data_IF_431805338033
#
_entry.id   IF_431805338033
#
_cell.length_a   1.000
_cell.length_b   1.000
_cell.length_c   1.000
_cell.angle_alpha   90.00
_cell.angle_beta   90.00
_cell.angle_gamma   90.00
#
_symmetry.space_group_name_H-M   'P 1'
#
loop_
_entity.id
_entity.type
_entity.pdbx_description
1 polymer ?
#
# COMPACT_ATOMS: atom_id res chain seq x y z
N UNK A 1 25.58 5.62 33.51
CA UNK A 1 25.60 6.38 32.77
C UNK A 1 27.36 6.28 31.56
N UNK A 2 28.14 6.41 31.87
CA UNK A 2 29.39 6.38 31.59
C UNK A 2 29.73 5.60 30.88
N UNK A 3 28.93 4.65 31.53
CA UNK A 3 29.56 2.62 31.22
C UNK A 3 29.08 2.35 29.79
N UNK A 4 27.54 2.99 29.37
CA UNK A 4 26.96 3.10 28.37
C UNK A 4 27.52 3.85 27.34
N UNK A 5 27.87 4.94 27.65
CA UNK A 5 28.74 5.11 26.48
C UNK A 5 30.19 5.19 25.69
N UNK A 6 30.55 4.87 26.87
CA UNK A 6 31.87 3.88 26.53
C UNK A 6 31.69 2.52 25.79
N UNK A 7 30.54 1.51 26.42
CA UNK A 7 30.25 0.57 25.55
C UNK A 7 29.31 1.01 24.17
N UNK A 8 28.59 1.76 23.91
CA UNK A 8 28.40 2.57 22.76
C UNK A 8 29.15 3.17 21.67
N UNK A 9 30.59 3.83 22.12
CA UNK A 9 31.63 4.11 21.43
C UNK A 9 32.43 2.90 21.10
N UNK A 10 32.54 1.96 21.81
CA UNK A 10 32.98 0.91 21.26
C UNK A 10 32.52 -0.16 20.46
N UNK A 11 31.06 0.05 20.41
CA UNK A 11 30.36 -0.95 19.72
C UNK A 11 30.75 -0.31 18.40
N UNK A 12 30.39 1.18 18.26
CA UNK A 12 30.71 2.03 17.23
C UNK A 12 32.37 1.59 16.39
N UNK A 13 32.84 1.33 17.37
CA UNK A 13 34.50 1.37 16.58
C UNK A 13 34.65 -0.18 16.17
N UNK A 14 33.79 -0.79 16.67
CA UNK A 14 33.96 -2.55 16.12
C UNK A 14 32.85 -2.95 14.96
N UNK A 15 32.21 -1.30 14.68
CA UNK A 15 31.30 -1.70 13.23
C UNK A 15 29.86 -1.71 13.43
N UNK A 16 29.52 -1.85 14.69
CA UNK A 16 28.26 -2.28 14.99
C UNK A 16 28.08 -3.88 15.07
N UNK A 17 28.22 -4.75 15.04
CA UNK A 17 28.64 -6.07 14.98
C UNK A 17 29.23 -7.16 16.03
N UNK A 18 29.09 -6.42 17.08
CA UNK A 18 29.88 -7.29 17.97
C UNK A 18 28.79 -7.58 18.95
N UNK A 19 28.23 -8.99 18.91
CA UNK A 19 27.31 -9.04 19.25
C UNK A 19 27.54 -9.41 20.87
N UNK A 20 28.80 -9.72 21.53
CA UNK A 20 28.86 -9.81 22.94
C UNK A 20 28.80 -8.06 23.79
N UNK A 21 29.45 -7.43 22.98
CA UNK A 21 28.89 -5.42 23.43
C UNK A 21 27.62 -5.44 23.41
N UNK A 22 26.64 -6.03 22.27
CA UNK A 22 25.38 -5.58 22.01
C UNK A 22 24.28 -6.17 23.72
N UNK A 23 25.12 -7.05 23.56
CA UNK A 23 24.25 -7.87 24.84
C UNK A 23 24.51 -7.69 26.15
N UNK A 24 25.87 -6.83 25.95
CA UNK A 24 25.87 -6.22 27.55
C UNK A 24 25.18 -4.70 28.15
N UNK A 25 25.49 -4.37 26.53
CA UNK A 25 24.52 -2.73 26.49
C UNK A 25 22.96 -2.79 26.81
N UNK A 26 22.37 -4.13 26.33
CA UNK A 26 21.19 -4.67 26.80
C UNK A 26 20.54 -5.15 27.70
N UNK A 27 21.39 -5.98 28.59
CA UNK A 27 21.46 -6.00 29.82
C UNK A 27 21.41 -4.80 30.89
N UNK A 28 22.30 -3.95 30.24
CA UNK A 28 22.85 -2.67 31.53
C UNK A 28 21.50 -1.77 30.93
N UNK A 29 20.92 -1.95 30.33
CA UNK A 29 19.97 -1.08 29.81
C UNK A 29 18.51 -2.00 30.12
N UNK A 30 17.90 -2.91 29.90
CA UNK A 30 17.19 -3.54 31.13
C UNK A 30 17.70 -3.71 32.39
N UNK A 31 19.05 -3.63 33.07
CA UNK A 31 18.64 -3.13 34.59
C UNK A 31 18.44 -2.38 35.00
N UNK A 32 18.94 -0.76 34.04
CA UNK A 32 18.58 0.64 34.44
C UNK A 32 16.92 0.61 34.53
N UNK A 33 16.43 -0.26 33.57
CA UNK A 33 14.68 0.07 33.67
C UNK A 33 13.97 -0.60 34.56
N UNK A 34 14.50 -1.84 34.85
CA UNK A 34 13.89 -2.37 36.34
C UNK A 34 14.05 -2.01 37.71
N UNK A 35 15.49 -0.94 37.69
CA UNK A 35 15.98 -0.10 38.91
C UNK A 35 14.88 1.23 38.78
N UNK A 36 14.19 1.36 37.70
CA UNK A 36 13.17 2.73 37.71
C UNK A 36 12.13 2.15 37.82
N UNK A 37 11.55 0.94 37.27
CA UNK A 37 10.20 0.48 37.72
C UNK A 37 9.78 -0.47 39.20
N UNK A 38 10.56 0.06 39.89
CA UNK A 38 10.64 -0.95 41.61
C UNK A 38 10.29 0.28 42.25
N UNK A 39 10.30 1.84 42.09
CA UNK A 39 9.90 2.56 43.11
C UNK A 39 8.61 3.31 43.37
N UNK A 40 8.47 3.43 44.32
CA UNK A 40 6.75 4.52 44.29
C UNK A 40 7.08 6.04 43.59
N UNK A 41 5.81 6.23 42.95
CA UNK A 41 6.12 7.91 42.54
C UNK A 41 6.60 8.68 43.22
N UNK A 42 7.09 8.38 44.50
CA UNK A 42 8.12 9.42 45.18
C UNK A 42 9.26 9.02 45.60
N UNK A 43 9.78 8.25 45.07
CA UNK A 43 11.22 7.44 44.97
C UNK A 43 11.35 6.42 43.74
N UNK A 44 11.34 7.13 42.76
CA UNK A 44 12.14 7.00 41.54
C UNK A 44 13.55 7.19 41.85
N UNK A 45 14.08 6.02 41.41
CA UNK A 45 15.67 6.26 41.15
C UNK A 45 16.44 6.93 40.04
N UNK A 46 15.29 7.21 38.99
CA UNK A 46 15.73 7.57 37.67
C UNK A 46 15.01 8.98 37.30
N UNK A 47 15.18 9.72 37.08
CA UNK A 47 14.86 10.99 36.72
C UNK A 47 14.32 11.32 35.33
N UNK A 48 12.92 11.99 35.33
CA UNK A 48 12.54 11.57 34.24
C UNK A 48 13.11 11.93 32.79
N UNK A 49 14.67 13.25 32.83
CA UNK A 49 15.08 13.30 32.12
C UNK A 49 16.07 11.87 31.23
N UNK A 50 16.40 11.17 32.64
CA UNK A 50 17.63 10.10 32.52
C UNK A 50 16.59 8.94 31.88
N UNK A 51 15.68 8.71 31.76
CA UNK A 51 14.45 8.02 31.20
C UNK A 51 14.28 8.47 29.74
N UNK A 52 14.15 9.09 29.35
CA UNK A 52 14.15 10.29 28.05
C UNK A 52 15.30 9.80 27.28
N UNK A 53 16.40 10.24 28.01
CA UNK A 53 18.07 9.68 27.88
C UNK A 53 17.59 8.13 27.13
N UNK A 54 17.31 7.44 28.06
CA UNK A 54 17.28 5.56 27.62
C UNK A 54 16.89 5.74 26.39
N UNK A 55 14.94 6.37 26.55
CA UNK A 55 14.69 6.01 25.61
C UNK A 55 15.35 6.35 24.16
N UNK A 56 15.90 7.51 23.97
CA UNK A 56 16.19 7.91 22.81
C UNK A 56 18.20 7.46 22.47
N UNK A 57 18.52 6.72 23.96
CA UNK A 57 20.04 6.09 23.73
C UNK A 57 19.83 4.81 22.65
N UNK A 58 18.66 4.12 23.34
CA UNK A 58 17.68 2.79 22.87
C UNK A 58 17.42 2.76 21.42
N UNK A 59 16.55 3.71 21.28
CA UNK A 59 16.50 4.08 19.68
C UNK A 59 17.55 4.46 18.73
N UNK A 60 18.41 5.21 19.01
CA UNK A 60 19.73 5.64 18.25
C UNK A 60 20.54 4.17 18.02
N UNK A 61 20.58 3.64 18.80
CA UNK A 61 21.74 2.16 19.19
C UNK A 61 20.65 1.19 17.82
N UNK A 62 19.67 1.00 18.17
CA UNK A 62 18.18 -0.02 17.52
C UNK A 62 18.38 0.81 15.80
N UNK A 63 18.60 1.79 15.90
CA UNK A 63 18.59 2.32 14.48
C UNK A 63 19.63 2.32 13.68
N UNK A 64 21.75 2.69 14.22
CA UNK A 64 21.95 2.11 14.04
C UNK A 64 22.66 0.67 13.48
N UNK A 65 22.21 -0.14 14.14
CA UNK A 65 22.23 -1.73 14.35
C UNK A 65 21.22 -2.71 13.29
N UNK A 66 20.25 -1.97 12.75
CA UNK A 66 18.99 -2.01 12.24
C UNK A 66 19.17 -3.22 10.84
N UNK A 67 20.38 -2.81 9.98
CA UNK A 67 20.80 -3.26 8.53
C UNK A 67 21.64 -3.91 9.01
N UNK A 68 22.92 -4.45 9.77
CA UNK A 68 24.20 -5.06 10.13
C UNK A 68 23.15 -6.68 11.18
N UNK A 69 22.47 -6.33 12.35
CA UNK A 69 22.49 -7.59 13.40
C UNK A 69 20.45 -8.10 12.44
N UNK A 70 20.65 -9.51 13.40
CA UNK A 70 20.05 -9.75 13.94
C UNK A 70 18.07 -8.88 14.12
N UNK A 71 16.58 -10.12 14.47
CA UNK A 71 16.07 -9.16 14.49
C UNK A 71 15.90 -8.83 15.80
N UNK A 72 16.09 -9.95 16.78
CA UNK A 72 16.30 -10.15 18.19
C UNK A 72 16.30 -8.55 19.29
N UNK A 73 17.76 -8.64 18.40
CA UNK A 73 18.54 -7.52 19.17
C UNK A 73 17.75 -6.36 19.20
N UNK A 74 17.47 -5.60 18.21
CA UNK A 74 16.72 -4.66 17.46
C UNK A 74 15.56 -4.40 18.23
N UNK A 75 14.58 -5.39 18.25
CA UNK A 75 13.44 -5.81 18.64
C UNK A 75 13.42 -5.19 20.12
N UNK A 76 14.09 -5.84 20.56
CA UNK A 76 14.62 -6.06 22.71
C UNK A 76 14.84 -4.29 22.80
N UNK A 77 15.89 -3.91 21.80
CA UNK A 77 16.09 -2.41 22.19
C UNK A 77 14.94 -1.53 21.93
N UNK A 78 14.29 -1.51 20.72
CA UNK A 78 12.71 -0.98 21.06
C UNK A 78 11.88 -1.05 21.73
N UNK A 79 11.71 -2.62 22.49
CA UNK A 79 10.76 -2.49 23.55
C UNK A 79 11.52 -1.91 24.64
N UNK A 80 12.87 -2.11 25.30
CA UNK A 80 13.19 -0.90 25.88
C UNK A 80 13.36 0.86 25.94
N UNK A 81 13.33 1.36 24.45
CA UNK A 81 13.23 2.20 24.33
C UNK A 81 11.29 2.90 24.50
N UNK A 82 10.59 2.15 24.42
CA UNK A 82 9.30 2.22 24.61
C UNK A 82 8.67 1.85 25.95
N UNK A 83 9.13 1.04 26.84
CA UNK A 83 9.40 1.03 28.12
C UNK A 83 9.70 2.05 29.45
N UNK A 84 10.95 2.53 28.35
CA UNK A 84 11.55 3.69 29.81
C UNK A 84 10.78 4.99 29.38
N UNK A 85 9.52 5.48 28.78
CA UNK A 85 9.21 6.75 28.82
C UNK A 85 7.76 6.78 28.87
N UNK A 86 8.01 6.86 30.52
CA UNK A 86 6.25 6.78 30.94
C UNK A 86 5.75 8.91 30.66
N UNK A 87 6.85 9.88 30.17
CA UNK A 87 6.15 10.77 29.91
C UNK A 87 6.81 11.22 28.47
N UNK A 88 6.38 12.06 27.86
CA UNK A 88 6.78 12.97 26.67
C UNK A 88 6.34 12.11 24.89
N UNK A 89 5.75 12.52 24.50
CA UNK A 89 5.42 12.65 22.70
C UNK A 89 5.03 11.25 22.28
N UNK A 90 3.75 11.06 21.81
CA UNK A 90 3.30 10.52 21.11
C UNK A 90 4.09 9.96 19.61
N UNK A 91 5.05 11.06 19.30
CA UNK A 91 5.98 10.63 17.66
C UNK A 91 6.93 9.41 18.16
N UNK A 92 7.26 9.65 19.35
CA UNK A 92 8.61 8.60 19.71
C UNK A 92 7.72 6.84 19.92
N UNK A 93 6.66 6.72 19.92
CA UNK A 93 6.15 5.67 19.66
C UNK A 93 5.97 5.63 18.20
N UNK A 94 5.62 6.39 17.55
CA UNK A 94 5.31 6.39 15.92
C UNK A 94 7.16 5.60 15.39
N UNK A 95 8.10 6.73 16.00
CA UNK A 95 9.46 5.79 15.52
C UNK A 95 9.88 4.43 15.69
N UNK A 96 9.38 3.72 17.28
CA UNK A 96 9.45 2.83 17.54
C UNK A 96 9.03 2.04 16.87
N UNK A 97 7.66 2.07 16.41
CA UNK A 97 6.41 0.84 15.44
C UNK A 97 6.83 1.24 13.88
N UNK A 98 7.33 2.11 13.31
CA UNK A 98 7.75 2.41 12.38
C UNK A 98 8.62 1.27 11.80
N UNK A 99 9.97 1.66 12.66
CA UNK A 99 11.14 0.56 12.81
C UNK A 99 11.13 -0.53 13.04
N UNK A 100 10.10 -0.98 14.01
CA UNK A 100 10.19 -2.53 14.03
C UNK A 100 9.31 -3.12 12.86
N UNK A 101 8.05 -2.49 12.45
CA UNK A 101 7.53 -2.99 11.22
C UNK A 101 8.27 -3.01 10.09
N UNK A 102 9.14 -2.42 9.78
CA UNK A 102 10.29 -2.10 8.78
C UNK A 102 11.21 -3.53 8.69
N UNK A 103 11.62 -3.43 10.00
CA UNK A 103 12.85 -4.50 10.40
C UNK A 103 11.85 -6.02 10.51
N UNK A 104 10.61 -6.39 10.67
CA UNK A 104 9.97 -7.74 10.51
C UNK A 104 9.35 -7.74 8.82
N UNK A 105 9.02 -6.59 8.68
CA UNK A 105 8.79 -6.72 7.11
C UNK A 105 10.02 -7.26 5.94
N UNK A 106 11.34 -7.26 6.66
CA UNK A 106 12.76 -7.39 6.03
C UNK A 106 13.22 -9.21 6.02
N UNK A 107 12.50 -9.22 7.52
CA UNK A 107 12.90 -10.82 7.96
C UNK A 107 11.58 -11.68 7.12
N UNK A 108 10.65 -11.13 7.01
CA UNK A 108 9.50 -11.98 6.81
C UNK A 108 9.52 -12.24 5.23
N UNK A 109 10.30 -11.61 4.13
CA UNK A 109 10.55 -11.54 3.09
C UNK A 109 11.54 -11.98 2.41
N UNK A 110 12.64 -12.15 3.80
CA UNK A 110 13.66 -13.79 3.66
C UNK A 110 12.96 -14.99 4.07
N UNK A 111 12.39 -15.21 5.03
CA UNK A 111 11.61 -16.11 5.49
C UNK A 111 11.10 -16.92 4.68
N UNK A 112 11.53 -18.24 4.81
CA UNK A 112 10.93 -19.60 3.98
C UNK A 112 10.03 -20.23 4.36
N UNK A 113 9.82 -20.55 5.59
CA UNK A 113 8.98 -21.18 6.43
C UNK A 113 7.71 -20.35 6.59
N UNK A 114 6.77 -20.89 6.30
CA UNK A 114 4.95 -20.43 6.07
C UNK A 114 4.28 -20.33 7.62
N UNK A 115 4.97 -20.86 8.27
CA UNK A 115 4.73 -20.61 9.45
C UNK A 115 5.18 -19.09 10.18
N UNK A 116 5.92 -19.10 9.95
CA UNK A 116 7.34 -17.67 11.24
C UNK A 116 6.32 -16.90 9.95
N UNK A 117 6.99 -16.93 8.64
CA UNK A 117 6.33 -15.67 7.93
C UNK A 117 5.28 -15.21 8.07
N UNK A 118 4.18 -16.38 8.65
CA UNK A 118 2.61 -16.55 9.02
C UNK A 118 2.03 -15.40 10.11
N UNK A 119 3.59 -15.81 11.41
CA UNK A 119 3.89 -14.84 12.73
C UNK A 119 4.19 -13.15 12.73
N UNK A 120 5.56 -13.12 11.35
CA UNK A 120 5.79 -11.87 11.25
C UNK A 120 4.81 -11.37 10.84
N UNK A 121 4.08 -11.53 9.49
CA UNK A 121 3.08 -10.47 9.31
C UNK A 121 1.12 -10.53 9.94
N UNK A 122 1.23 -11.52 10.92
CA UNK A 122 0.47 -11.10 11.86
C UNK A 122 0.70 -10.08 13.32
N UNK A 123 2.35 -9.89 12.93
CA UNK A 123 2.75 -9.13 14.13
C UNK A 123 3.04 -7.83 13.27
N UNK A 124 3.02 -7.42 11.87
CA UNK A 124 3.09 -6.34 11.50
C UNK A 124 1.24 -5.71 11.46
N UNK A 125 0.60 -6.62 11.40
CA UNK A 125 -1.03 -5.88 11.10
C UNK A 125 -0.89 -5.68 13.15
N UNK A 126 0.00 -6.36 13.80
CA UNK A 126 -1.16 -5.95 14.97
C UNK A 126 -0.08 -4.49 15.42
N UNK A 127 1.23 -4.16 15.46
CA UNK A 127 2.06 -2.92 15.73
C UNK A 127 1.45 -1.62 14.09
N UNK A 128 0.94 -2.50 13.14
CA UNK A 128 0.65 -1.29 12.36
C UNK A 128 -0.49 -0.59 12.67
N UNK A 129 -1.92 -1.31 13.43
CA UNK A 129 -2.75 -0.83 13.88
C UNK A 129 -2.56 0.06 15.02
N UNK A 130 -1.57 -0.26 15.87
CA UNK A 130 -1.03 0.73 17.05
C UNK A 130 -0.73 1.99 16.10
N UNK A 131 0.22 1.76 15.41
CA UNK A 131 0.82 3.11 14.78
C UNK A 131 -0.31 4.11 14.25
N UNK A 132 -1.07 3.46 13.75
CA UNK A 132 -2.32 3.87 12.89
C UNK A 132 -3.58 4.63 13.62
N UNK A 133 -3.54 3.89 15.37
CA UNK A 133 -3.97 4.35 15.99
C UNK A 133 -3.80 5.96 16.72
N UNK A 134 -2.18 6.00 16.61
CA UNK A 134 -1.56 6.85 17.57
C UNK A 134 -1.61 7.86 16.51
N UNK A 135 -1.15 7.73 14.82
CA UNK A 135 -0.93 8.63 14.05
C UNK A 135 -2.33 9.22 13.81
N UNK A 136 -3.86 8.80 14.03
CA UNK A 136 -4.87 9.59 13.88
C UNK A 136 -5.70 10.59 15.22
N UNK A 137 -4.29 10.23 16.26
CA UNK A 137 -4.26 10.88 17.70
C UNK A 137 -3.83 12.25 17.34
N UNK A 138 -2.66 12.11 16.82
CA UNK A 138 -1.25 13.30 16.61
C UNK A 138 -2.31 14.52 15.55
N UNK A 139 -2.88 13.87 14.40
CA UNK A 139 -3.40 14.65 13.78
C UNK A 139 -4.17 15.77 13.90
N UNK A 140 -5.15 15.66 15.11
CA UNK A 140 -5.98 16.45 15.50
C UNK A 140 -5.15 18.05 16.67
N UNK A 141 -4.09 17.28 17.19
CA UNK A 141 -3.21 18.14 18.03
C UNK A 141 -1.38 18.77 17.63
N UNK A 142 -1.48 19.45 16.91
CA UNK A 142 0.06 20.02 16.80
C UNK A 142 0.80 19.61 16.19
N UNK A 143 1.28 19.68 14.77
CA UNK A 143 2.60 19.29 14.53
C UNK A 143 2.59 20.20 13.40
N UNK A 144 4.12 20.43 13.46
CA UNK A 144 4.51 21.83 12.39
C UNK A 144 4.73 21.10 10.64
N UNK A 145 3.97 21.89 10.14
CA UNK A 145 3.56 21.17 8.43
C UNK A 145 5.02 20.10 7.70
N UNK A 146 6.43 20.30 8.59
CA UNK A 146 7.52 19.61 8.22
C UNK A 146 7.25 18.13 8.99
N UNK A 147 7.40 18.02 9.87
CA UNK A 147 6.96 16.94 11.21
C UNK A 147 5.68 16.27 10.39
N UNK A 148 4.64 16.68 10.16
CA UNK A 148 3.30 16.09 9.89
C UNK A 148 3.43 15.25 8.14
N UNK A 149 4.49 16.19 7.37
CA UNK A 149 4.99 15.34 5.60
C UNK A 149 5.89 14.09 6.01
N UNK A 150 6.45 14.19 7.28
CA UNK A 150 7.50 13.09 7.48
C UNK A 150 6.61 11.78 8.06
N UNK A 151 5.20 12.47 8.95
CA UNK A 151 4.86 10.98 9.12
C UNK A 151 4.08 10.76 8.48
N UNK A 152 3.11 11.41 7.76
CA UNK A 152 2.44 10.99 6.22
C UNK A 152 3.31 9.89 5.74
N UNK A 153 4.57 10.65 5.67
CA UNK A 153 5.25 9.19 4.46
C UNK A 153 5.83 8.01 5.30
N UNK A 154 6.06 7.73 6.41
CA UNK A 154 5.98 6.78 7.24
C UNK A 154 4.76 6.11 7.55
N UNK A 155 3.34 6.84 7.63
CA UNK A 155 2.09 6.36 7.39
C UNK A 155 2.18 5.73 6.33
N UNK A 156 2.51 6.08 4.98
CA UNK A 156 2.26 5.60 3.77
C UNK A 156 2.99 4.08 3.42
N UNK A 157 4.24 4.41 3.90
CA UNK A 157 4.92 3.31 4.27
C UNK A 157 4.65 1.77 5.20
N UNK A 158 3.84 2.09 6.07
CA UNK A 158 3.16 1.28 7.04
C UNK A 158 2.13 0.86 6.56
N UNK A 159 0.99 1.46 5.66
CA UNK A 159 0.11 1.01 4.63
C UNK A 159 0.37 0.09 4.13
N UNK A 160 1.44 0.40 3.09
CA UNK A 160 1.50 -0.78 2.43
C UNK A 160 2.56 -2.08 2.49
N UNK A 161 3.32 -2.20 4.08
CA UNK A 161 3.45 -3.05 4.32
C UNK A 161 2.68 -3.66 5.15
N UNK A 162 1.46 -3.11 5.22
CA UNK A 162 0.00 -3.64 6.27
C UNK A 162 -0.39 -4.43 4.77
N UNK A 163 -0.80 -3.85 3.87
CA UNK A 163 -1.62 -4.38 2.59
C UNK A 163 -0.79 -5.89 1.80
N UNK A 164 0.56 -5.81 2.19
CA UNK A 164 1.46 -7.13 1.87
C UNK A 164 0.97 -8.06 2.92
N UNK A 165 0.86 -7.37 3.83
CA UNK A 165 1.14 -8.67 5.32
C UNK A 165 -0.64 -9.02 4.66
N UNK A 166 -1.66 -8.46 4.48
CA UNK A 166 -2.82 -8.91 4.17
C UNK A 166 -3.08 -9.54 2.97
N UNK A 167 -2.22 -9.46 2.07
CA UNK A 167 -2.17 -10.48 1.06
C UNK A 167 -1.48 -11.64 1.14
N UNK A 168 -0.44 -11.76 1.78
CA UNK A 168 0.26 -12.61 2.34
C UNK A 168 -1.04 -13.65 3.18
N UNK A 169 -1.31 -12.72 3.78
CA UNK A 169 -2.29 -14.11 4.98
C UNK A 169 -3.70 -13.88 4.57
N UNK A 170 -3.81 -13.62 3.04
CA UNK A 170 -5.27 -14.13 1.96
C UNK A 170 -6.37 -13.28 2.86
N UNK A 171 -6.02 -12.24 3.50
CA UNK A 171 -7.47 -11.42 4.44
C UNK A 171 -7.86 -10.33 3.50
N UNK A 172 -8.36 -10.64 2.63
CA UNK A 172 -8.52 -9.53 1.27
C UNK A 172 -9.98 -8.38 1.89
N UNK A 173 -11.11 -9.09 2.41
CA UNK A 173 -11.35 -8.01 3.59
C UNK A 173 -10.45 -7.07 4.09
N UNK A 174 -9.62 -7.37 4.64
CA UNK A 174 -8.25 -6.32 5.17
C UNK A 174 -7.50 -5.69 4.34
N UNK A 175 -7.41 -5.99 3.54
CA UNK A 175 -6.95 -5.49 2.07
C UNK A 175 -8.07 -4.18 2.00
N UNK A 176 -9.16 -4.69 1.26
CA UNK A 176 -10.35 -3.30 1.36
C UNK A 176 -10.47 -2.19 1.93
N UNK A 177 -10.55 -2.84 3.64
CA UNK A 177 -10.68 -1.91 4.77
C UNK A 177 -9.31 -0.84 4.92
N UNK A 178 -8.11 -1.40 4.34
CA UNK A 178 -6.77 -0.58 3.99
C UNK A 178 -6.65 -0.12 3.17
N UNK A 179 -7.43 0.24 1.96
CA UNK A 179 -7.37 0.73 0.79
C UNK A 179 -8.48 1.71 1.24
N UNK A 180 -9.49 1.58 1.89
CA UNK A 180 -10.32 2.79 2.28
C UNK A 180 -9.59 3.26 3.25
N UNK A 181 -9.09 2.83 4.08
CA UNK A 181 -8.47 3.67 5.03
C UNK A 181 -6.72 4.57 4.56
N UNK A 182 -6.40 4.22 3.77
CA UNK A 182 -5.56 5.07 2.70
C UNK A 182 -6.27 5.84 2.10
N UNK A 183 -7.55 6.01 1.40
CA UNK A 183 -7.97 7.05 0.94
C UNK A 183 -7.69 8.53 0.77
N UNK A 184 -7.68 9.13 1.92
CA UNK A 184 -7.36 10.49 2.09
C UNK A 184 -5.65 10.79 1.77
N UNK A 185 -4.77 9.55 2.17
CA UNK A 185 -3.10 9.99 1.92
C UNK A 185 -2.64 9.38 0.40
N UNK A 186 -3.57 8.68 -0.05
CA UNK A 186 -3.55 8.31 -1.51
C UNK A 186 -2.23 9.09 -2.38
N UNK A 187 -1.25 8.68 -2.94
CA UNK A 187 -0.21 9.76 -3.94
C UNK A 187 0.22 8.22 -4.88
N UNK A 188 0.77 8.93 -6.01
CA UNK A 188 1.14 8.13 -6.95
C UNK A 188 2.05 6.42 -6.36
N UNK A 189 3.09 6.79 -5.78
CA UNK A 189 3.78 5.67 -5.15
C UNK A 189 2.86 4.46 -4.34
N UNK A 190 2.34 5.04 -3.30
CA UNK A 190 1.53 3.99 -2.88
C UNK A 190 0.30 3.33 -3.74
N UNK A 191 -0.32 4.27 -4.71
CA UNK A 191 -1.76 3.97 -5.48
C UNK A 191 -0.84 3.01 -6.27
N UNK A 192 0.42 2.77 -6.81
CA UNK A 192 0.92 1.84 -7.92
C UNK A 192 1.47 0.72 -6.67
N UNK A 193 2.14 1.13 -5.58
CA UNK A 193 2.67 -0.44 -4.71
C UNK A 193 1.14 -0.97 -4.34
N UNK A 194 0.14 -0.49 -4.00
CA UNK A 194 -1.28 -1.02 -3.79
C UNK A 194 -1.80 -2.06 -5.28
N UNK A 195 -1.63 -1.60 -6.14
CA UNK A 195 -2.16 -2.32 -7.62
C UNK A 195 -1.06 -3.70 -7.71
N UNK A 196 0.07 -3.34 -7.64
CA UNK A 196 1.49 -4.17 -7.76
C UNK A 196 1.15 -5.24 -6.63
N UNK A 197 0.82 -4.88 -5.75
CA UNK A 197 0.64 -5.87 -4.51
C UNK A 197 -0.55 -6.57 -4.82
N UNK A 198 -1.46 -6.19 -5.11
CA UNK A 198 -3.05 -6.65 -5.81
C UNK A 198 -2.59 -7.55 -7.43
N UNK A 199 -1.64 -7.25 -8.11
CA UNK A 199 -1.56 -7.90 -9.17
C UNK A 199 -0.42 -9.17 -8.81
N UNK A 200 0.59 -9.09 -8.23
CA UNK A 200 1.68 -9.57 -8.00
C UNK A 200 1.43 -10.94 -7.07
N UNK A 201 0.21 -10.98 -6.27
CA UNK A 201 -0.76 -12.20 -5.62
C UNK A 201 -0.72 -12.94 -6.36
N UNK A 202 -0.90 -12.90 -7.78
CA UNK A 202 -1.18 -13.91 -8.57
C UNK A 202 -0.08 -14.84 -9.12
N UNK A 203 0.50 -14.86 -8.39
CA UNK A 203 2.39 -16.16 -8.54
C UNK A 203 1.63 -17.37 -8.22
N UNK A 204 1.79 -18.21 -10.19
CA UNK A 204 1.84 -19.22 -10.19
C UNK A 204 0.59 -20.24 -9.59
N UNK A 205 -0.44 -20.03 -10.33
CA UNK A 205 -1.61 -21.27 -10.54
C UNK A 205 -2.26 -21.58 -11.50
N UNK A 206 -3.04 -23.02 -11.18
CA UNK A 206 -3.45 -23.55 -12.67
C UNK A 206 -4.84 -23.14 -12.42
N UNK A 207 -5.60 -23.55 -13.70
CA UNK A 207 -6.66 -22.08 -14.26
C UNK A 207 -8.17 -22.60 -13.49
N UNK A 208 -8.10 -24.13 -12.68
CA UNK A 208 -9.52 -24.01 -12.04
C UNK A 208 -9.62 -23.23 -10.34
N UNK A 209 -8.65 -22.52 -9.94
CA UNK A 209 -8.51 -22.22 -8.57
C UNK A 209 -8.54 -20.31 -9.06
N UNK A 210 -8.45 -20.17 -10.31
CA UNK A 210 -8.51 -18.77 -10.72
C UNK A 210 -9.79 -18.07 -10.30
N UNK A 211 -10.99 -18.42 -10.62
CA UNK A 211 -11.82 -18.05 -10.56
C UNK A 211 -12.65 -17.15 -8.91
N UNK A 212 -12.55 -18.35 -8.12
CA UNK A 212 -12.54 -17.73 -6.80
C UNK A 212 -11.59 -16.54 -6.18
N UNK A 213 -10.39 -16.93 -6.92
CA UNK A 213 -9.24 -15.71 -6.12
C UNK A 213 -9.81 -14.52 -7.19
N UNK A 214 -9.56 -14.59 -8.05
CA UNK A 214 -10.18 -13.17 -9.22
C UNK A 214 -11.84 -12.44 -8.83
N UNK A 215 -12.79 -13.44 -8.07
CA UNK A 215 -14.07 -12.57 -7.22
C UNK A 215 -13.34 -12.06 -5.89
N UNK A 216 -12.44 -12.40 -4.96
CA UNK A 216 -12.16 -11.58 -3.99
C UNK A 216 -10.93 -10.71 -4.99
N UNK A 217 -10.00 -10.90 -5.84
CA UNK A 217 -9.27 -9.84 -6.41
C UNK A 217 -10.35 -8.49 -7.34
N UNK A 218 -11.52 -9.03 -7.52
CA UNK A 218 -12.27 -8.01 -7.53
C UNK A 218 -13.04 -7.11 -6.98
N UNK A 219 -13.22 -7.59 -5.73
CA UNK A 219 -13.40 -6.76 -4.62
C UNK A 219 -12.18 -5.48 -4.69
N UNK A 220 -11.23 -5.92 -4.10
CA UNK A 220 -10.24 -4.99 -3.55
C UNK A 220 -9.87 -4.23 -5.25
N UNK A 221 -9.59 -4.69 -6.03
CA UNK A 221 -9.78 -3.58 -7.02
C UNK A 221 -10.54 -2.77 -7.26
N UNK A 222 -11.89 -2.91 -7.35
CA UNK A 222 -12.95 -2.07 -7.71
C UNK A 222 -12.97 -2.00 -5.95
N UNK A 223 -12.65 -1.86 -4.71
CA UNK A 223 -12.64 -0.79 -3.78
C UNK A 223 -11.40 0.30 -4.08
N UNK A 224 -9.99 -0.33 -4.62
CA UNK A 224 -9.00 0.73 -4.91
C UNK A 224 -9.77 1.71 -6.24
N UNK A 225 -9.91 1.00 -7.17
CA UNK A 225 -10.59 2.01 -8.19
C UNK A 225 -11.82 3.31 -7.67
N UNK A 226 -12.47 2.64 -7.04
CA UNK A 226 -13.37 3.71 -6.29
C UNK A 226 -12.90 4.39 -5.44
N UNK A 227 -12.30 4.29 -4.99
CA UNK A 227 -10.88 5.11 -3.74
C UNK A 227 -10.30 5.93 -4.94
N UNK A 228 -9.75 5.08 -5.63
CA UNK A 228 -9.04 6.61 -6.54
C UNK A 228 -9.52 7.39 -7.21
N UNK A 229 -11.19 7.00 -7.82
CA UNK A 229 -12.19 7.99 -8.22
C UNK A 229 -12.79 8.81 -7.32
N UNK A 230 -13.21 8.42 -6.17
CA UNK A 230 -14.07 9.38 -5.28
C UNK A 230 -13.15 9.75 -4.45
N UNK A 231 -11.58 9.41 -4.21
CA UNK A 231 -10.70 10.01 -3.11
C UNK A 231 -10.18 11.45 -3.74
N UNK A 232 -10.64 12.45 -3.46
CA UNK A 232 -10.08 13.94 -3.81
C UNK A 232 -8.54 14.18 -2.62
N UNK A 233 -8.00 12.78 -2.65
CA UNK A 233 -6.11 13.27 -1.78
C UNK A 233 -5.61 14.14 -2.73
N UNK A 234 -5.64 14.85 -2.03
CA UNK A 234 -4.45 16.76 -2.57
C UNK A 234 -3.65 15.87 -3.04
N UNK A 235 -2.79 14.40 -2.86
CA UNK A 235 -1.76 14.18 -3.86
C UNK A 235 -1.63 13.85 -5.15
N UNK A 236 -3.25 13.08 -5.20
CA UNK A 236 -3.30 12.64 -6.53
C UNK A 236 -4.16 13.54 -7.23
N UNK A 237 -4.66 14.79 -7.44
CA UNK A 237 -5.58 15.55 -8.25
C UNK A 237 -4.29 15.86 -9.83
N UNK A 238 -4.95 15.67 -10.42
CA UNK A 238 -3.81 16.05 -12.00
C UNK A 238 -2.67 15.22 -11.73
N UNK A 239 -2.31 14.00 -11.14
CA UNK A 239 -1.01 13.43 -11.29
C UNK A 239 -1.03 12.77 -12.89
N UNK A 240 -0.13 12.82 -13.27
CA UNK A 240 0.54 11.68 -14.63
C UNK A 240 0.23 9.98 -14.22
N UNK A 241 0.40 9.77 -13.03
CA UNK A 241 -0.34 8.72 -12.39
C UNK A 241 -1.65 7.79 -13.05
N UNK A 242 -2.87 8.97 -12.89
CA UNK A 242 -4.28 9.01 -13.33
C UNK A 242 -3.89 9.37 -14.99
N UNK A 243 -3.05 9.60 -15.33
CA UNK A 243 -3.14 9.87 -17.24
C UNK A 243 -2.51 8.82 -17.93
N UNK A 244 -1.41 8.21 -17.19
CA UNK A 244 -0.75 7.32 -17.98
C UNK A 244 -0.41 6.07 -17.14
N UNK A 245 -0.07 6.08 -16.18
CA UNK A 245 0.24 4.51 -15.67
C UNK A 245 -1.02 4.11 -14.84
N UNK A 246 -2.34 4.47 -14.43
CA UNK A 246 -3.51 3.80 -14.27
C UNK A 246 -4.23 2.75 -15.52
N UNK A 247 -4.10 3.54 -16.85
CA UNK A 247 -4.87 2.94 -17.65
C UNK A 247 -4.01 1.62 -17.81
N UNK A 248 -2.74 1.56 -17.68
CA UNK A 248 -2.07 0.71 -17.90
C UNK A 248 -2.47 -0.06 -17.33
N UNK A 249 -2.34 -0.41 -15.89
CA UNK A 249 -2.62 -1.48 -14.79
C UNK A 249 -4.39 -1.77 -15.03
N UNK A 250 -5.46 -0.82 -15.64
CA UNK A 250 -6.57 -1.41 -16.42
C UNK A 250 -6.79 -2.36 -17.51
N UNK A 251 -5.38 -1.86 -18.10
CA UNK A 251 -5.53 -2.91 -19.53
C UNK A 251 -4.54 -4.32 -18.95
N UNK A 252 -3.68 -3.90 -17.86
CA UNK A 252 -3.06 -5.45 -18.06
C UNK A 252 -4.76 -6.11 -16.98
N UNK A 253 -5.06 -5.75 -16.19
CA UNK A 253 -6.53 -6.78 -15.43
C UNK A 253 -7.55 -6.55 -16.19
N UNK A 254 -7.53 -6.58 -17.34
CA UNK A 254 -8.67 -6.53 -18.02
C UNK A 254 -8.63 -7.50 -18.66
N UNK A 255 -6.74 -7.93 -19.22
CA UNK A 255 -6.39 -9.05 -20.15
C UNK A 255 -6.34 -10.11 -19.18
N UNK A 256 -5.88 -10.03 -18.14
CA UNK A 256 -5.93 -11.08 -17.09
C UNK A 256 -7.11 -11.80 -16.62
N UNK A 257 -8.66 -10.73 -16.74
CA UNK A 257 -10.03 -11.26 -16.51
C UNK A 257 -10.38 -12.19 -17.78
N UNK A 258 -10.14 -11.09 -18.91
CA UNK A 258 -10.30 -12.31 -20.16
C UNK A 258 -9.42 -13.79 -20.22
N UNK A 259 -8.44 -13.50 -20.01
CA UNK A 259 -7.61 -14.77 -19.88
C UNK A 259 -8.16 -15.88 -18.50
N UNK A 260 -8.73 -15.56 -17.60
CA UNK A 260 -9.48 -16.26 -16.66
C UNK A 260 -10.52 -16.91 -17.09
N UNK A 261 -11.33 -16.32 -18.15
CA UNK A 261 -12.80 -16.02 -18.46
C UNK A 261 -13.64 -15.88 -17.29
N UNK A 262 -12.76 -15.02 -16.90
CA UNK A 262 -14.17 -13.76 -15.76
C UNK A 262 -14.99 -12.89 -16.16
N UNK A 263 -15.49 -12.76 -17.20
CA UNK A 263 -16.06 -11.94 -17.86
C UNK A 263 -16.91 -10.62 -17.15
N UNK A 264 -17.55 -11.33 -16.33
CA UNK A 264 -17.98 -10.28 -14.90
C UNK A 264 -17.40 -8.92 -14.56
N UNK A 265 -15.76 -9.96 -14.41
CA UNK A 265 -15.00 -9.00 -13.52
C UNK A 265 -14.44 -8.25 -15.11
N UNK A 266 -14.07 -8.57 -15.96
CA UNK A 266 -13.59 -7.84 -17.14
C UNK A 266 -14.62 -7.08 -17.53
N UNK A 267 -15.80 -7.29 -17.56
CA UNK A 267 -17.02 -6.27 -17.88
C UNK A 267 -17.13 -5.29 -16.94
N UNK A 268 -17.06 -5.39 -15.77
CA UNK A 268 -17.21 -4.26 -14.57
C UNK A 268 -15.75 -3.36 -14.89
N UNK A 269 -14.72 -3.67 -15.08
CA UNK A 269 -13.37 -2.83 -15.26
C UNK A 269 -13.63 -2.24 -16.81
N UNK A 270 -14.39 -2.41 -17.41
CA UNK A 270 -14.83 -1.54 -18.71
C UNK A 270 -15.56 -0.70 -18.31
N UNK A 271 -16.88 -0.75 -17.65
CA UNK A 271 -17.51 0.08 -17.35
C UNK A 271 -17.07 1.06 -16.49
N UNK A 272 -15.62 1.26 -15.53
CA UNK A 272 -15.13 1.68 -14.65
C UNK A 272 -14.24 2.62 -15.99
N UNK A 273 -13.60 2.07 -17.10
CA UNK A 273 -12.74 2.34 -18.14
C UNK A 273 -13.36 3.57 -18.78
N UNK A 274 -15.12 3.49 -18.88
CA UNK A 274 -16.13 4.10 -19.28
C UNK A 274 -15.99 5.36 -18.93
N UNK A 275 -16.42 5.35 -17.22
CA UNK A 275 -16.71 6.57 -16.53
C UNK A 275 -15.47 7.41 -16.46
N UNK A 276 -14.10 6.90 -16.38
CA UNK A 276 -12.73 7.56 -16.26
C UNK A 276 -12.44 8.47 -17.33
N UNK A 277 -12.96 7.80 -18.72
CA UNK A 277 -12.97 8.32 -20.21
C UNK A 277 -13.57 9.42 -20.05
N UNK A 278 -15.23 9.28 -19.83
CA UNK A 278 -16.19 9.80 -19.42
C UNK A 278 -16.03 11.49 -18.83
N UNK A 279 -15.50 11.12 -17.60
CA UNK A 279 -15.38 12.13 -16.66
C UNK A 279 -14.23 13.18 -16.85
N UNK A 280 -13.03 12.76 -18.06
CA UNK A 280 -11.87 13.03 -18.13
C UNK A 280 -12.41 13.88 -19.37
N UNK A 281 -13.00 13.63 -20.35
CA UNK A 281 -13.95 14.00 -21.92
C UNK A 281 -14.07 15.50 -21.10
N UNK A 282 -15.40 15.30 -20.40
CA UNK A 282 -16.05 16.45 -19.94
C UNK A 282 -14.75 17.77 -19.48
N UNK A 283 -14.14 17.32 -18.56
CA UNK A 283 -13.08 18.13 -17.82
C UNK A 283 -12.22 19.15 -18.84
N UNK A 284 -11.70 18.35 -19.61
CA UNK A 284 -11.00 18.89 -20.99
C UNK A 284 -12.18 19.96 -22.22
N UNK A 285 -13.03 19.88 -22.20
CA UNK A 285 -14.43 20.49 -22.69
C UNK A 285 -14.31 21.50 -21.95
N UNK A 286 -14.42 22.27 -20.87
CA UNK A 286 -14.72 22.76 -20.19
C UNK A 286 -13.73 24.19 -19.87
N UNK A 287 -12.03 23.67 -19.84
CA UNK A 287 -11.25 24.24 -19.58
C UNK A 287 -10.27 25.02 -20.98
N UNK A 288 -10.32 26.09 -21.39
CA UNK A 288 -9.47 26.19 -22.92
C UNK A 288 -8.24 26.56 -22.10
N UNK A 289 -7.96 26.77 -20.67
CA UNK A 289 -6.46 27.19 -20.32
C UNK A 289 -5.24 26.56 -20.02
N UNK A 290 -5.67 25.12 -19.42
CA UNK A 290 -4.84 24.13 -19.00
C UNK A 290 -5.70 23.10 -19.61
N UNK A 291 -4.48 22.48 -20.50
CA UNK A 291 -4.31 21.09 -21.64
C UNK A 291 -3.78 20.05 -20.91
N UNK A 292 -4.79 19.70 -19.58
CA UNK A 292 -4.44 18.55 -19.06
C UNK A 292 -4.56 16.99 -19.92
N UNK A 293 -3.47 16.58 -20.35
CA UNK A 293 -3.72 15.40 -21.23
C UNK A 293 -4.65 14.57 -20.37
N UNK A 294 -5.46 14.64 -21.62
CA UNK A 294 -6.94 13.16 -22.14
C UNK A 294 -6.65 11.93 -21.34
N UNK A 295 -7.44 10.99 -21.55
CA UNK A 295 -7.23 9.14 -21.46
C UNK A 295 -6.20 8.79 -22.49
N UNK A 296 -5.49 8.13 -22.79
CA UNK A 296 -4.35 7.61 -23.34
C UNK A 296 -5.06 7.04 -24.85
N UNK A 297 -4.89 7.48 -25.63
CA UNK A 297 -5.92 7.00 -27.12
C UNK A 297 -5.60 5.88 -27.25
N UNK A 298 -4.28 5.28 -27.43
CA UNK A 298 -3.94 3.99 -27.64
C UNK A 298 -4.78 3.03 -26.61
N UNK A 299 -5.01 3.48 -25.17
CA UNK A 299 -5.54 2.83 -23.84
C UNK A 299 -7.64 2.65 -24.51
N UNK A 300 -7.78 3.58 -25.10
CA UNK A 300 -9.11 4.03 -25.45
C UNK A 300 -9.54 2.58 -26.89
N UNK A 301 -8.18 3.30 -27.94
CA UNK A 301 -8.24 1.87 -28.97
C UNK A 301 -8.52 0.63 -28.70
N UNK A 302 -7.18 0.52 -28.31
CA UNK A 302 -7.04 -1.21 -27.47
C UNK A 302 -8.41 -1.69 -26.82
N UNK A 303 -8.90 -1.05 -25.43
CA UNK A 303 -9.90 -1.47 -25.11
C UNK A 303 -11.10 -1.19 -25.98
N UNK A 304 -11.05 -0.72 -26.74
CA UNK A 304 -12.26 -1.10 -27.64
C UNK A 304 -12.54 -2.05 -28.51
N UNK A 305 -11.41 -2.01 -29.04
CA UNK A 305 -11.13 -3.23 -29.87
C UNK A 305 -11.16 -4.72 -29.45
N UNK A 306 -10.59 -4.73 -28.30
CA UNK A 306 -10.66 -6.10 -27.43
C UNK A 306 -11.98 -6.42 -26.93
N UNK A 307 -12.74 -4.72 -26.22
CA UNK A 307 -14.18 -5.49 -25.88
C UNK A 307 -14.88 -6.20 -26.96
N UNK A 308 -14.91 -5.16 -28.11
CA UNK A 308 -15.41 -5.60 -29.42
C UNK A 308 -15.05 -6.95 -29.62
N UNK A 309 -14.10 -7.76 -29.86
CA UNK A 309 -13.59 -8.86 -30.26
C UNK A 309 -14.46 -10.09 -29.28
N UNK A 310 -14.69 -9.43 -28.22
CA UNK A 310 -15.24 -9.91 -26.93
C UNK A 310 -16.98 -10.32 -27.35
N UNK A 311 -17.23 -9.13 -27.98
CA UNK A 311 -18.64 -9.52 -28.54
C UNK A 311 -18.61 -10.51 -29.60
N UNK A 312 -17.81 -10.28 -30.49
CA UNK A 312 -18.11 -11.32 -32.01
C UNK A 312 -17.71 -12.82 -31.05
N UNK A 313 -17.13 -12.97 -29.66
CA UNK A 313 -17.13 -14.37 -29.05
C UNK A 313 -18.35 -14.67 -28.80
N UNK A 314 -18.86 -13.64 -28.61
CA UNK A 314 -20.71 -13.95 -27.83
C UNK A 314 -21.80 -14.41 -29.13
N UNK A 315 -21.56 -13.63 -29.71
CA UNK A 315 -21.97 -13.78 -31.00
C UNK A 315 -21.61 -15.38 -31.59
N UNK A 316 -20.77 -15.82 -31.63
CA UNK A 316 -20.45 -17.21 -31.91
C UNK A 316 -20.79 -17.93 -31.10
N UNK A 317 -21.03 -17.55 -29.84
CA UNK A 317 -21.38 -18.75 -28.80
C UNK A 317 -23.19 -18.25 -28.86
N UNK A 318 -23.71 -17.95 -29.71
CA UNK A 318 -25.21 -17.46 -29.60
C UNK A 318 -25.54 -16.94 -28.27
N UNK A 319 -25.08 -15.79 -27.81
CA UNK A 319 -25.33 -15.41 -26.56
C UNK A 319 -25.16 -13.77 -27.04
N UNK A 320 -26.47 -13.67 -27.91
CA UNK A 320 -26.99 -12.25 -28.48
C UNK A 320 -26.98 -11.15 -27.57
N UNK A 321 -27.80 -11.69 -26.16
CA UNK A 321 -27.61 -10.21 -25.10
C UNK A 321 -26.41 -9.70 -24.80
N UNK A 322 -25.14 -10.73 -24.42
CA UNK A 322 -23.90 -10.53 -24.04
C UNK A 322 -23.26 -9.63 -25.05
N UNK A 323 -23.22 -10.00 -26.26
CA UNK A 323 -22.58 -9.89 -27.53
C UNK A 323 -23.22 -8.50 -27.77
N UNK A 324 -24.98 -7.93 -27.90
CA UNK A 324 -24.64 -6.26 -27.73
C UNK A 324 -24.46 -5.71 -26.93
N UNK A 325 -24.41 -6.01 -25.64
CA UNK A 325 -23.87 -5.42 -24.28
C UNK A 325 -22.64 -4.87 -24.71
N UNK A 326 -22.02 -5.81 -24.71
CA UNK A 326 -20.34 -5.53 -25.08
C UNK A 326 -19.81 -4.49 -25.84
N UNK A 327 -20.72 -5.22 -27.36
CA UNK A 327 -20.35 -4.13 -28.60
C UNK A 327 -21.04 -2.67 -28.42
N UNK A 328 -22.08 -2.68 -27.60
CA UNK A 328 -22.19 -1.12 -27.11
C UNK A 328 -21.37 -0.56 -26.60
N UNK A 329 -20.88 -1.09 -25.40
CA UNK A 329 -19.15 -0.36 -24.44
C UNK A 329 -18.64 -0.35 -25.25
N UNK A 330 -18.00 -1.10 -26.27
CA UNK A 330 -16.66 -1.42 -26.97
C UNK A 330 -16.50 0.29 -27.86
N UNK A 331 -18.29 0.17 -28.57
CA UNK A 331 -18.69 1.50 -29.38
C UNK A 331 -18.63 2.65 -28.62
N UNK A 332 -19.10 2.63 -27.37
CA UNK A 332 -18.91 3.93 -26.40
C UNK A 332 -17.69 4.50 -26.11
N UNK A 333 -17.09 3.69 -26.02
CA UNK A 333 -15.10 3.69 -25.35
C UNK A 333 -14.87 4.16 -27.12
N UNK A 334 -15.06 3.98 -28.38
CA UNK A 334 -14.32 4.57 -29.63
C UNK A 334 -15.00 5.49 -30.07
N UNK A 335 -15.96 5.86 -29.12
CA UNK A 335 -16.42 7.13 -29.53
C UNK A 335 -15.80 8.35 -29.06
N UNK A 336 -15.04 7.95 -27.87
CA UNK A 336 -14.12 9.07 -26.86
C UNK A 336 -12.95 8.78 -27.09
N UNK A 337 -12.89 8.35 -28.71
CA UNK A 337 -11.24 8.39 -29.02
C UNK A 337 -11.14 9.61 -30.36
N UNK A 338 -10.15 9.95 -30.35
CA UNK A 338 -9.58 11.56 -31.33
C UNK A 338 -9.42 11.50 -32.20
N UNK A 339 -10.73 10.57 -33.22
CA UNK A 339 -10.19 10.08 -33.87
C UNK A 339 -11.28 10.48 -35.07
N UNK A 340 -12.04 11.57 -34.80
CA UNK A 340 -13.38 12.05 -35.53
C UNK A 340 -14.64 11.04 -35.66
N UNK A 341 -14.37 10.32 -34.49
CA UNK A 341 -15.26 9.18 -34.31
C UNK A 341 -14.92 8.09 -35.56
N UNK A 342 -14.02 8.18 -36.25
CA UNK A 342 -13.54 6.67 -37.21
C UNK A 342 -13.90 5.62 -36.95
N UNK A 343 -13.46 5.39 -35.82
CA UNK A 343 -13.37 4.33 -35.13
C UNK A 343 -15.00 3.48 -34.56
N UNK A 344 -15.27 4.33 -33.89
CA UNK A 344 -17.00 4.51 -33.67
C UNK A 344 -17.49 4.13 -34.86
N UNK A 345 -17.28 4.41 -35.58
CA UNK A 345 -17.94 4.27 -37.23
C UNK A 345 -17.98 2.86 -37.85
N UNK A 346 -16.30 2.66 -37.41
CA UNK A 346 -16.37 1.44 -37.72
C UNK A 346 -17.07 0.06 -37.44
N UNK A 347 -16.73 -0.05 -35.93
CA UNK A 347 -16.98 -0.99 -34.80
C UNK A 347 -18.73 -0.99 -35.33
N UNK A 348 -19.56 0.31 -35.25
CA UNK A 348 -20.79 -0.12 -36.12
C UNK A 348 -21.65 -0.44 -36.67
N UNK A 349 -20.56 0.16 -37.94
CA UNK A 349 -20.40 -0.99 -39.15
C UNK A 349 -20.72 -2.90 -39.42
N UNK A 350 -19.51 -2.68 -38.22
CA UNK A 350 -19.00 -4.15 -37.99
C UNK A 350 -20.51 -4.72 -36.78
N UNK A 351 -20.99 -4.41 -36.25
CA UNK A 351 -22.02 -4.84 -35.26
C UNK A 351 -23.36 -5.42 -36.71
N UNK A 352 -23.70 -4.26 -37.43
CA UNK A 352 -24.82 -4.67 -38.21
C UNK A 352 -24.16 -5.71 -39.15
N UNK A 353 -23.15 -5.84 -39.38
CA UNK A 353 -23.17 -7.43 -40.13
C UNK A 353 -23.12 -8.72 -39.12
N UNK A 354 -23.50 -8.21 -38.09
CA UNK A 354 -23.17 -9.49 -36.85
C UNK A 354 -24.59 -9.69 -36.37
N UNK A 355 -25.73 -9.08 -37.13
CA UNK A 355 -27.33 -9.00 -36.86
C UNK A 355 -28.20 -9.27 -37.52
#
# INVERSE_FOLDING_TARGET
MPALQLLSTELENSGWENETLLNKIQTLMNQGLVMASRGAPDNRILSVEELAWFAKASYSIASRIFRSTKMEPVMHLLDISIKARHIVLSEHYLLCDSLKIAKIAIEARKEISVDEKTKHYSAIHRIGAHFRGLFKSQTVEHSTNAQYERWLSQHRTILALDLEASIFLKNWSGVCTIIEEASPFLDERLSSVFLDGILRSEGHLKAKVQAVKLTIHRNAWQTLLRTLHASLSPFLHNSTFIIQTLPRYIRCLFQLSLDAAEYQLAESILDQSLILVQERHAKTGNNDNLSLPGYPEDEIRWLSTVAFNRAVDYYLAAADADCRRWAGKAINLANMAKDDGALGRLLRGKLEMLT
#
